data_IF_992032091929
#
_entry.id   IF_992032091929
#
_cell.length_a   1.000
_cell.length_b   1.000
_cell.length_c   1.000
_cell.angle_alpha   90.00
_cell.angle_beta   90.00
_cell.angle_gamma   90.00
#
_symmetry.space_group_name_H-M   'P 1'
#
loop_
_entity.id
_entity.type
_entity.pdbx_description
1 polymer ?
#
# COMPACT_ATOMS: atom_id res chain seq x y z
N UNK A 1 -16.41 -35.51 -11.45
CA UNK A 1 -16.90 -34.86 -10.09
C UNK A 1 -15.74 -33.46 -9.66
N UNK A 2 -16.35 -32.82 -9.71
CA UNK A 2 -14.93 -31.69 -9.75
C UNK A 2 -14.29 -31.81 -8.42
N UNK A 3 -12.78 -31.89 -8.29
CA UNK A 3 -12.07 -32.10 -7.19
C UNK A 3 -11.19 -30.73 -6.91
N UNK A 4 -11.86 -30.03 -5.95
CA UNK A 4 -10.58 -29.05 -5.15
C UNK A 4 -9.50 -29.80 -4.70
N UNK A 5 -8.25 -28.37 -4.76
CA UNK A 5 -7.09 -29.10 -4.28
C UNK A 5 -5.96 -27.78 -4.12
N UNK A 6 -5.23 -28.01 -3.25
CA UNK A 6 -4.47 -26.69 -2.72
C UNK A 6 -3.44 -27.04 -3.67
N UNK A 7 -2.39 -26.10 -4.27
CA UNK A 7 -1.84 -26.08 -5.39
C UNK A 7 -0.21 -25.83 -4.91
N UNK A 8 0.69 -26.44 -5.01
CA UNK A 8 2.24 -26.01 -4.19
C UNK A 8 3.09 -25.45 -5.19
N UNK A 9 2.58 -24.20 -5.21
CA UNK A 9 3.17 -23.72 -6.66
C UNK A 9 4.76 -23.44 -6.47
N UNK A 10 4.89 -23.19 -5.25
CA UNK A 10 6.78 -23.00 -5.20
C UNK A 10 7.57 -24.54 -4.84
N UNK A 11 6.71 -25.67 -4.87
CA UNK A 11 7.26 -27.59 -4.91
C UNK A 11 6.76 -28.04 -6.20
N UNK A 12 6.10 -27.49 -6.58
CA UNK A 12 5.40 -28.65 -7.88
C UNK A 12 5.51 -27.47 -8.93
N UNK A 13 6.80 -28.23 -10.20
CA UNK A 13 6.71 -27.14 -11.29
C UNK A 13 5.71 -27.37 -12.34
N UNK A 14 5.17 -28.32 -12.78
CA UNK A 14 4.03 -28.73 -13.44
C UNK A 14 3.01 -28.23 -12.89
N UNK A 15 2.86 -28.03 -11.73
CA UNK A 15 1.43 -27.62 -11.00
C UNK A 15 1.40 -25.76 -11.55
N UNK A 16 2.70 -25.23 -11.19
CA UNK A 16 2.67 -24.00 -11.42
C UNK A 16 2.14 -23.66 -13.22
N UNK A 17 2.95 -24.52 -13.74
CA UNK A 17 2.55 -24.47 -15.42
C UNK A 17 1.03 -24.57 -15.58
N UNK A 18 0.33 -25.62 -15.01
CA UNK A 18 -0.77 -25.28 -15.46
C UNK A 18 -1.61 -24.20 -15.19
N UNK A 19 -1.69 -23.95 -14.12
CA UNK A 19 -1.80 -22.46 -13.59
C UNK A 19 -1.62 -21.10 -14.43
N UNK A 20 -0.44 -21.40 -14.20
CA UNK A 20 -0.02 -20.18 -15.31
C UNK A 20 -0.28 -20.24 -16.42
N UNK A 21 -0.82 -21.73 -17.09
CA UNK A 21 -1.46 -21.35 -18.56
C UNK A 21 -2.66 -21.32 -18.22
N UNK A 22 -3.93 -21.43 -17.16
CA UNK A 22 -4.91 -21.40 -16.61
C UNK A 22 -5.76 -19.90 -16.70
N UNK A 23 -4.24 -19.27 -16.10
CA UNK A 23 -4.41 -17.48 -16.12
C UNK A 23 -4.53 -17.02 -17.38
N UNK A 24 -3.31 -17.68 -18.11
CA UNK A 24 -3.03 -16.77 -19.34
C UNK A 24 -4.75 -16.77 -19.89
N UNK A 25 -5.18 -18.01 -19.99
CA UNK A 25 -6.92 -17.77 -20.53
C UNK A 25 -7.72 -16.75 -20.32
N UNK A 26 -7.71 -16.37 -19.17
CA UNK A 26 -8.55 -15.23 -18.68
C UNK A 26 -7.53 -13.77 -18.53
N UNK A 27 -6.74 -13.94 -18.99
CA UNK A 27 -5.69 -12.51 -19.41
C UNK A 27 -5.01 -11.68 -18.22
N UNK A 28 -4.75 -13.15 -17.07
CA UNK A 28 -3.71 -12.81 -15.95
C UNK A 28 -2.33 -13.21 -15.77
N UNK A 29 -1.81 -12.76 -15.18
CA UNK A 29 -0.08 -13.36 -15.52
C UNK A 29 0.19 -14.09 -13.73
N UNK A 30 0.78 -15.40 -14.00
CA UNK A 30 1.25 -15.74 -11.94
C UNK A 30 2.55 -15.45 -12.30
N UNK A 31 3.15 -14.52 -12.10
CA UNK A 31 4.87 -14.31 -11.92
C UNK A 31 5.73 -14.23 -10.41
N UNK A 32 3.95 -14.02 -9.65
CA UNK A 32 4.43 -14.29 -8.19
C UNK A 32 3.91 -15.63 -7.33
N UNK A 33 4.73 -15.75 -6.52
CA UNK A 33 4.14 -17.04 -5.68
C UNK A 33 3.15 -16.43 -4.25
N UNK A 34 2.27 -16.78 -4.36
CA UNK A 34 0.89 -16.06 -3.56
C UNK A 34 1.15 -16.81 -2.45
N UNK A 35 0.52 -16.34 -1.17
CA UNK A 35 1.00 -16.65 0.23
C UNK A 35 -0.05 -18.23 0.23
N UNK A 36 -1.04 -18.19 -0.62
CA UNK A 36 -2.11 -20.00 -0.76
C UNK A 36 -2.70 -19.72 -2.27
N UNK A 37 -2.38 -20.45 -2.78
CA UNK A 37 -3.06 -21.17 -3.84
C UNK A 37 -4.16 -22.58 -4.14
N UNK A 38 -5.48 -22.14 -4.89
CA UNK A 38 -6.23 -23.32 -5.14
C UNK A 38 -6.54 -23.73 -6.20
N UNK A 39 -6.99 -25.33 -6.53
CA UNK A 39 -7.34 -25.12 -7.96
C UNK A 39 -8.60 -26.03 -7.94
N UNK A 40 -9.52 -26.19 -9.02
CA UNK A 40 -10.52 -27.09 -9.27
C UNK A 40 -10.25 -28.00 -10.50
N UNK A 41 -10.28 -29.33 -10.34
CA UNK A 41 -9.42 -30.25 -11.63
C UNK A 41 -11.17 -30.93 -11.81
N UNK A 42 -10.82 -31.06 -13.01
CA UNK A 42 -12.15 -32.08 -14.02
C UNK A 42 -11.18 -33.28 -14.48
N UNK A 43 -10.87 -34.04 -13.77
CA UNK A 43 -10.04 -35.20 -14.10
C UNK A 43 -8.40 -34.58 -13.70
N UNK A 44 -8.04 -34.61 -15.02
CA UNK A 44 -6.26 -33.82 -14.67
C UNK A 44 -6.13 -32.56 -14.63
N UNK A 45 -7.82 -32.11 -15.53
CA UNK A 45 -7.51 -30.49 -16.00
C UNK A 45 -8.05 -29.86 -14.71
N UNK A 46 -6.82 -28.42 -14.96
CA UNK A 46 -7.15 -27.55 -13.67
C UNK A 46 -8.39 -26.69 -14.87
N UNK A 47 -9.40 -26.65 -14.16
CA UNK A 47 -10.54 -25.89 -14.66
C UNK A 47 -10.66 -24.73 -14.08
N UNK A 48 -10.17 -24.33 -12.50
CA UNK A 48 -10.48 -22.74 -12.06
C UNK A 48 -9.67 -23.02 -10.72
N UNK A 49 -8.65 -21.77 -10.72
CA UNK A 49 -7.64 -21.48 -9.37
C UNK A 49 -8.57 -19.68 -8.97
N UNK A 50 -7.86 -19.41 -7.93
CA UNK A 50 -8.19 -19.04 -7.13
C UNK A 50 -6.47 -18.46 -6.23
N UNK A 51 -6.41 -17.56 -5.63
CA UNK A 51 -5.39 -17.02 -4.98
C UNK A 51 -5.43 -16.11 -3.64
N UNK A 52 -4.58 -16.07 -2.64
CA UNK A 52 -4.74 -15.11 -1.74
C UNK A 52 -3.02 -14.10 -1.36
N UNK A 53 -2.77 -13.19 -1.44
CA UNK A 53 -1.67 -13.06 -0.36
C UNK A 53 -1.92 -11.99 0.65
N UNK A 54 -1.18 -11.96 1.82
CA UNK A 54 -2.27 -11.07 2.75
C UNK A 54 -3.57 -11.37 3.19
N UNK A 55 -3.82 -10.29 2.78
CA UNK A 55 -5.69 -9.99 2.79
C UNK A 55 -6.32 -9.66 1.30
N UNK A 56 -5.46 -10.16 0.46
CA UNK A 56 -5.81 -9.68 -1.17
C UNK A 56 -5.78 -10.97 -1.39
N UNK A 57 -7.42 -11.01 -1.88
CA UNK A 57 -7.64 -12.19 -2.95
C UNK A 57 -7.54 -12.05 -4.55
N UNK A 58 -6.44 -12.48 -5.37
CA UNK A 58 -5.66 -12.80 -6.50
C UNK A 58 -6.03 -13.85 -7.18
N UNK A 59 -5.60 -13.47 -8.50
CA UNK A 59 -5.27 -14.98 -9.33
C UNK A 59 -6.53 -15.86 -9.63
N UNK A 60 -7.72 -14.92 -9.52
CA UNK A 60 -9.23 -15.67 -9.91
C UNK A 60 -9.46 -15.86 -11.73
N UNK A 61 -9.28 -17.46 -11.51
CA UNK A 61 -9.45 -17.82 -13.06
C UNK A 61 -10.26 -19.27 -13.59
N UNK A 62 -11.58 -18.71 -14.13
CA UNK A 62 -12.20 -19.85 -14.42
C UNK A 62 -12.74 -20.02 -15.82
N UNK A 63 -12.13 -21.46 -16.06
CA UNK A 63 -12.25 -21.32 -17.56
C UNK A 63 -13.32 -21.37 -18.61
N UNK A 64 -13.48 -20.82 -19.36
CA UNK A 64 -14.34 -20.47 -20.10
C UNK A 64 -15.64 -21.36 -20.44
N UNK A 65 -15.38 -22.42 -20.76
CA UNK A 65 -16.07 -23.27 -20.94
C UNK A 65 -16.90 -24.39 -20.26
N UNK A 66 -16.53 -23.81 -19.33
CA UNK A 66 -17.40 -24.29 -17.97
C UNK A 66 -18.69 -23.38 -17.21
N UNK A 67 -19.64 -24.12 -16.50
CA UNK A 67 -20.78 -22.91 -15.62
C UNK A 67 -19.67 -22.17 -14.85
N UNK A 68 -19.51 -21.25 -15.11
CA UNK A 68 -17.99 -19.97 -14.82
C UNK A 68 -18.02 -19.61 -13.19
N UNK A 69 -19.58 -19.20 -13.53
CA UNK A 69 -20.24 -18.77 -11.99
C UNK A 69 -19.78 -19.43 -10.50
N UNK A 70 -20.68 -20.76 -10.77
CA UNK A 70 -20.58 -21.40 -9.69
C UNK A 70 -18.80 -21.95 -9.24
N UNK A 71 -18.26 -21.94 -10.02
CA UNK A 71 -16.95 -22.65 -10.10
C UNK A 71 -16.46 -21.27 -9.41
N UNK A 72 -16.21 -19.97 -9.70
CA UNK A 72 -15.69 -18.77 -9.33
C UNK A 72 -16.26 -18.67 -8.17
N UNK A 73 -17.71 -19.15 -7.40
CA UNK A 73 -18.25 -18.80 -6.14
C UNK A 73 -17.76 -20.55 -5.50
N UNK A 74 -17.45 -21.34 -5.93
CA UNK A 74 -16.44 -22.29 -4.75
C UNK A 74 -15.25 -22.00 -4.29
N UNK A 75 -14.60 -21.27 -5.44
CA UNK A 75 -12.98 -20.38 -5.11
C UNK A 75 -13.25 -19.67 -4.36
N UNK A 76 -13.92 -18.61 -4.44
CA UNK A 76 -13.89 -17.38 -3.44
C UNK A 76 -14.95 -18.28 -2.35
N UNK A 77 -15.82 -18.99 -1.79
CA UNK A 77 -15.67 -19.50 -0.65
C UNK A 77 -14.64 -20.35 0.14
N UNK A 78 -13.54 -20.78 -0.75
CA UNK A 78 -12.57 -21.40 -0.28
C UNK A 78 -11.76 -20.95 0.10
N UNK A 79 -11.27 -19.74 -0.57
CA UNK A 79 -10.34 -18.54 0.17
C UNK A 79 -10.87 -18.04 1.87
N UNK A 80 -11.92 -17.34 1.41
CA UNK A 80 -12.48 -16.65 2.15
C UNK A 80 -12.33 -17.97 3.98
N UNK A 81 -13.01 -19.12 3.91
CA UNK A 81 -12.56 -19.85 4.65
C UNK A 81 -11.13 -20.08 5.45
N UNK A 82 -10.52 -20.30 4.60
CA UNK A 82 -8.68 -20.41 4.44
C UNK A 82 -8.36 -18.88 5.46
N UNK A 83 -8.80 -17.92 4.62
CA UNK A 83 -8.45 -16.61 5.20
C UNK A 83 -8.95 -16.38 6.72
N UNK A 84 -10.06 -16.90 6.97
CA UNK A 84 -10.53 -16.95 8.41
C UNK A 84 -9.95 -17.89 9.20
N UNK A 85 -9.02 -18.96 8.83
CA UNK A 85 -8.84 -20.22 9.42
C UNK A 85 -7.62 -19.80 9.67
N UNK A 86 -7.05 -18.41 9.34
CA UNK A 86 -5.62 -17.84 9.67
C UNK A 86 -5.76 -16.61 10.67
N UNK A 87 -6.76 -16.28 10.95
CA UNK A 87 -7.35 -15.36 11.47
C UNK A 87 -7.68 -13.82 10.99
N UNK A 88 -7.87 -13.81 9.44
CA UNK A 88 -7.88 -12.33 9.22
C UNK A 88 -9.44 -12.55 8.91
N UNK A 89 -9.76 -11.30 8.86
CA UNK A 89 -11.51 -10.85 9.18
C UNK A 89 -12.01 -9.94 8.04
N UNK A 90 -10.64 -9.27 7.21
CA UNK A 90 -11.49 -8.14 6.03
C UNK A 90 -10.46 -8.79 5.14
N UNK A 91 -11.14 -8.78 4.16
CA UNK A 91 -10.56 -9.00 2.74
C UNK A 91 -10.92 -8.32 1.64
N UNK A 92 -9.80 -8.39 0.63
CA UNK A 92 -9.52 -7.39 -0.65
C UNK A 92 -10.29 -8.36 -2.22
N UNK A 93 -10.85 -7.37 -2.68
CA UNK A 93 -10.29 -7.83 -4.11
C UNK A 93 -10.28 -7.02 -5.29
N UNK A 94 -9.67 -7.09 -6.09
CA UNK A 94 -9.57 -6.18 -7.09
C UNK A 94 -9.91 -7.10 -8.52
N UNK A 95 -11.01 -6.40 -9.16
CA UNK A 95 -11.57 -7.04 -10.07
C UNK A 95 -11.48 -6.09 -11.51
N UNK A 96 -12.25 -6.82 -12.92
CA UNK A 96 -12.42 -6.04 -13.95
C UNK A 96 -14.22 -5.89 -13.66
N UNK A 97 -14.58 -4.97 -13.92
CA UNK A 97 -15.84 -4.30 -13.88
C UNK A 97 -17.49 -5.73 -13.97
N UNK A 98 -17.23 -6.06 -15.21
CA UNK A 98 -17.65 -7.46 -15.43
C UNK A 98 -18.17 -8.34 -13.97
N UNK A 99 -17.07 -8.35 -13.24
CA UNK A 99 -17.12 -9.56 -12.30
C UNK A 99 -17.58 -8.78 -11.02
N UNK A 100 -17.77 -7.50 -11.00
CA UNK A 100 -18.81 -7.12 -9.31
C UNK A 100 -19.95 -7.48 -9.32
N UNK A 101 -20.93 -8.04 -9.87
CA UNK A 101 -22.29 -8.51 -9.65
C UNK A 101 -22.09 -9.81 -9.50
N UNK A 102 -21.17 -10.86 -9.48
CA UNK A 102 -20.73 -12.33 -9.16
C UNK A 102 -19.76 -11.45 -7.28
N UNK A 103 -19.10 -10.41 -6.97
CA UNK A 103 -18.54 -10.28 -6.07
C UNK A 103 -19.81 -9.66 -4.63
N UNK A 104 -20.81 -9.18 -5.61
CA UNK A 104 -21.60 -8.34 -4.68
C UNK A 104 -22.91 -9.34 -4.21
N UNK A 105 -23.16 -10.37 -4.61
CA UNK A 105 -23.54 -11.42 -4.76
C UNK A 105 -22.87 -12.98 -3.33
N UNK A 106 -21.67 -12.37 -3.49
CA UNK A 106 -20.89 -12.90 -2.12
C UNK A 106 -21.14 -12.18 -0.89
N UNK A 107 -21.51 -11.04 -1.25
CA UNK A 107 -21.53 -10.32 0.38
C UNK A 107 -20.24 -9.10 0.13
N UNK A 108 -19.25 -8.62 -1.15
CA UNK A 108 -18.26 -8.08 -1.36
C UNK A 108 -18.72 -6.69 -1.55
N UNK A 109 -18.67 -5.68 -1.19
CA UNK A 109 -19.24 -4.20 -0.99
C UNK A 109 -17.89 -3.45 -1.98
N UNK A 110 -18.13 -2.32 -2.64
CA UNK A 110 -17.68 -1.81 -3.58
C UNK A 110 -16.92 -0.53 -2.64
N UNK A 111 -15.93 -0.37 -2.90
CA UNK A 111 -14.87 0.74 -2.24
C UNK A 111 -14.63 1.91 -2.91
N UNK A 112 -14.78 1.53 -4.03
CA UNK A 112 -14.20 2.42 -5.19
C UNK A 112 -14.28 1.85 -6.71
N UNK A 113 -14.39 2.22 -7.69
CA UNK A 113 -13.82 1.97 -9.12
C UNK A 113 -13.81 2.90 -10.37
N UNK A 114 -12.96 2.51 -10.87
CA UNK A 114 -12.50 3.16 -12.29
C UNK A 114 -13.08 2.41 -13.79
N UNK A 115 -12.55 3.00 -14.67
CA UNK A 115 -13.28 2.47 -15.90
C UNK A 115 -12.62 1.28 -16.11
N UNK A 116 -11.18 0.69 -15.27
CA UNK A 116 -10.88 -0.21 -15.81
C UNK A 116 -10.91 -1.24 -14.69
N UNK A 117 -10.88 -1.13 -13.30
CA UNK A 117 -10.59 -1.69 -12.30
C UNK A 117 -11.67 -1.49 -11.22
N UNK A 118 -12.13 -2.84 -10.40
CA UNK A 118 -13.10 -2.50 -9.15
C UNK A 118 -12.16 -2.74 -8.16
N UNK A 119 -12.43 -2.15 -6.89
CA UNK A 119 -11.97 -2.74 -5.37
C UNK A 119 -13.04 -2.28 -4.94
N UNK A 120 -13.56 -3.76 -4.41
CA UNK A 120 -14.48 -4.20 -2.83
C UNK A 120 -13.78 -5.01 -1.97
N UNK A 121 -14.06 -5.38 -1.33
CA UNK A 121 -13.75 -5.46 0.08
C UNK A 121 -14.44 -6.77 0.80
N UNK A 122 -15.05 -7.11 1.71
CA UNK A 122 -15.74 -8.17 2.60
C UNK A 122 -14.74 -8.16 4.05
N UNK A 123 -15.57 -8.04 4.84
CA UNK A 123 -15.62 -8.06 6.74
C UNK A 123 -15.42 -6.80 7.23
N UNK A 124 -14.15 -6.99 8.32
CA UNK A 124 -14.05 -5.63 9.36
C UNK A 124 -12.66 -5.58 9.93
N UNK A 125 -12.63 -4.64 10.37
CA UNK A 125 -13.07 -3.24 10.07
C UNK A 125 -13.41 -2.77 8.33
N UNK A 126 -14.17 -2.32 8.02
CA UNK A 126 -14.44 -1.62 6.42
C UNK A 126 -14.16 -0.35 6.48
N UNK A 127 -14.28 0.13 5.06
CA UNK A 127 -14.23 1.56 4.74
C UNK A 127 -15.22 2.67 5.38
N UNK A 128 -16.60 1.73 5.63
CA UNK A 128 -17.64 2.90 6.44
C UNK A 128 -16.96 3.01 7.80
N UNK A 129 -15.94 2.09 8.57
CA UNK A 129 -15.47 2.25 9.26
C UNK A 129 -14.18 3.34 9.51
N UNK A 130 -13.41 3.21 8.50
CA UNK A 130 -12.22 4.07 8.25
C UNK A 130 -12.52 5.28 7.53
N UNK A 131 -13.69 5.71 7.13
CA UNK A 131 -14.43 6.94 6.96
C UNK A 131 -15.10 7.71 8.26
N UNK A 132 -15.63 6.65 9.11
CA UNK A 132 -15.65 7.23 10.38
C UNK A 132 -14.90 7.73 11.18
N UNK A 133 -13.60 6.60 11.10
CA UNK A 133 -11.98 7.52 12.05
C UNK A 133 -11.92 8.80 11.06
N UNK A 134 -11.67 8.84 9.77
CA UNK A 134 -11.49 10.00 9.10
C UNK A 134 -12.17 11.60 9.83
N UNK A 135 -13.61 11.22 9.60
CA UNK A 135 -14.63 12.13 10.11
C UNK A 135 -14.48 12.58 11.14
N UNK A 136 -14.19 11.51 12.50
CA UNK A 136 -13.41 11.84 13.92
C UNK A 136 -12.83 12.62 14.04
N UNK A 137 -11.52 12.28 13.05
CA UNK A 137 -10.07 13.04 13.74
C UNK A 137 -10.34 14.14 12.26
N UNK A 138 -11.27 14.97 11.46
CA UNK A 138 -11.40 16.48 11.23
C UNK A 138 -11.10 17.28 12.03
N UNK A 139 -10.34 18.62 11.99
CA UNK A 139 -10.28 19.62 12.79
C UNK A 139 -9.89 21.12 11.91
N UNK A 140 -10.15 20.89 10.86
CA UNK A 140 -10.14 22.29 10.21
C UNK A 140 -11.56 21.90 8.45
N UNK A 141 -11.50 23.20 8.11
CA UNK A 141 -12.89 23.19 6.78
C UNK A 141 -11.66 23.08 5.44
N UNK A 142 -10.09 23.67 5.73
CA UNK A 142 -9.53 23.73 5.14
C UNK A 142 -8.02 22.82 4.86
N UNK A 143 -7.40 21.57 4.64
CA UNK A 143 -6.74 20.80 4.63
C UNK A 143 -5.49 20.40 3.56
N UNK A 144 -4.13 20.18 4.23
CA UNK A 144 -3.71 19.48 3.36
C UNK A 144 -3.63 18.17 3.41
N UNK A 145 -3.31 17.41 2.42
CA UNK A 145 -2.89 15.87 2.84
C UNK A 145 -1.05 15.33 2.46
N UNK A 146 -0.96 14.69 3.07
CA UNK A 146 0.72 14.07 2.67
C UNK A 146 0.12 12.49 3.20
N UNK A 147 0.77 11.93 1.94
CA UNK A 147 0.43 10.15 2.19
C UNK A 147 2.06 10.31 2.41
N UNK A 148 2.54 9.32 3.39
CA UNK A 148 4.35 8.63 3.21
C UNK A 148 4.48 7.26 3.81
N UNK A 149 5.46 6.56 3.31
CA UNK A 149 5.80 5.39 3.44
C UNK A 149 6.61 5.49 5.17
N UNK A 150 7.48 6.65 5.28
CA UNK A 150 8.55 6.68 6.30
C UNK A 150 9.19 5.58 6.37
N UNK A 151 9.88 4.80 5.95
CA UNK A 151 10.85 3.29 5.72
C UNK A 151 12.08 3.67 6.29
N UNK A 152 12.63 4.52 7.00
CA UNK A 152 12.23 4.98 8.52
C UNK A 152 11.88 6.13 7.83
N UNK A 153 11.31 7.18 9.02
CA UNK A 153 11.27 8.74 9.05
C UNK A 153 12.71 9.41 8.66
N UNK A 154 12.91 9.95 7.67
CA UNK A 154 13.58 10.84 7.32
C UNK A 154 13.33 12.26 7.60
N UNK A 155 14.94 13.38 7.34
CA UNK A 155 14.92 14.92 7.52
C UNK A 155 14.04 14.84 5.94
N UNK A 156 14.18 14.27 5.41
CA UNK A 156 13.23 14.60 4.25
C UNK A 156 11.99 14.95 4.06
N UNK A 157 11.36 13.75 5.37
CA UNK A 157 10.14 13.50 5.55
C UNK A 157 9.16 14.75 6.35
N UNK A 158 10.31 15.51 7.50
CA UNK A 158 10.04 16.11 8.30
C UNK A 158 9.88 17.56 7.53
N UNK A 159 10.82 17.99 6.56
CA UNK A 159 11.35 18.90 5.76
C UNK A 159 9.68 19.00 4.88
N UNK A 160 9.30 18.22 4.53
CA UNK A 160 7.74 18.18 3.70
C UNK A 160 6.76 18.61 5.01
N UNK A 161 6.69 17.84 5.71
CA UNK A 161 5.69 18.33 6.46
C UNK A 161 5.42 19.42 6.91
N UNK A 162 6.89 19.86 8.11
CA UNK A 162 7.05 21.19 8.02
C UNK A 162 6.61 22.74 7.20
N UNK A 163 6.82 22.28 5.71
CA UNK A 163 6.71 23.10 4.72
C UNK A 163 5.13 22.98 4.77
N UNK A 164 4.23 21.94 4.51
CA UNK A 164 2.96 21.72 4.03
C UNK A 164 2.35 22.61 5.64
N UNK A 165 2.56 22.49 6.92
CA UNK A 165 2.31 23.02 8.28
C UNK A 165 2.24 24.34 8.07
N UNK A 166 3.51 25.15 6.97
CA UNK A 166 3.35 26.78 7.39
C UNK A 166 2.27 27.37 6.46
N UNK A 167 1.98 26.13 5.37
CA UNK A 167 1.25 26.77 4.22
C UNK A 167 -0.53 26.07 4.30
N UNK A 168 -0.78 25.59 5.17
CA UNK A 168 -2.08 24.73 5.54
C UNK A 168 -2.42 25.19 6.72
N UNK A 169 -3.78 25.35 6.73
CA UNK A 169 -4.77 25.40 8.36
C UNK A 169 -4.30 24.40 8.96
N UNK A 170 -4.47 23.26 8.52
CA UNK A 170 -4.21 21.79 9.00
C UNK A 170 -3.32 20.65 7.98
N UNK A 171 -2.55 19.78 8.30
CA UNK A 171 -2.56 18.83 7.85
C UNK A 171 -2.44 17.43 8.14
N UNK A 172 -3.26 16.62 7.44
CA UNK A 172 -3.47 15.28 8.01
C UNK A 172 -1.99 14.44 7.05
N UNK A 173 -1.41 13.98 7.96
CA UNK A 173 -0.43 13.05 7.68
C UNK A 173 -0.16 11.72 7.64
N UNK A 174 -0.63 11.33 6.53
CA UNK A 174 -1.46 9.83 6.55
C UNK A 174 0.43 8.59 6.71
N UNK A 175 -0.08 7.87 7.05
CA UNK A 175 0.94 6.32 7.15
C UNK A 175 0.71 5.46 6.77
N UNK A 176 1.82 4.80 5.61
CA UNK A 176 1.20 3.85 4.86
C UNK A 176 1.35 2.53 6.37
N UNK A 177 -0.29 1.70 6.21
CA UNK A 177 0.21 0.52 6.99
C UNK A 177 0.09 -1.10 6.69
N UNK A 178 0.60 -0.75 5.18
CA UNK A 178 1.52 -2.49 4.54
C UNK A 178 2.74 -2.58 5.20
N UNK A 179 2.86 -3.92 5.77
CA UNK A 179 3.81 -4.23 6.53
C UNK A 179 5.04 -5.04 5.61
N UNK A 180 4.94 -4.21 4.56
CA UNK A 180 6.39 -4.80 3.44
C UNK A 180 7.51 -3.81 3.98
N UNK A 181 8.43 -3.75 4.52
CA UNK A 181 9.14 -2.72 5.21
C UNK A 181 10.10 -3.00 6.04
N UNK A 182 11.55 -2.53 5.63
CA UNK A 182 12.35 -3.02 6.82
C UNK A 182 11.88 -2.60 8.71
N UNK A 183 10.79 -1.46 8.36
CA UNK A 183 10.14 -1.32 10.13
C UNK A 183 8.93 -2.00 9.60
N UNK A 184 8.26 -2.08 11.28
CA UNK A 184 6.51 -2.48 10.81
C UNK A 184 5.84 -1.38 10.85
N UNK A 185 4.58 -1.47 10.66
CA UNK A 185 3.50 -0.42 10.49
C UNK A 185 3.34 0.67 11.62
N UNK A 186 3.74 -0.15 12.73
CA UNK A 186 3.58 0.74 14.02
C UNK A 186 4.83 1.61 14.49
N UNK A 187 5.76 0.54 13.99
CA UNK A 187 7.04 1.46 13.85
C UNK A 187 7.30 2.71 13.02
N UNK A 188 7.01 2.30 11.88
CA UNK A 188 6.95 3.34 11.11
C UNK A 188 6.00 5.04 11.30
N UNK A 189 4.75 4.31 12.21
CA UNK A 189 3.70 5.11 12.87
C UNK A 189 3.99 6.16 13.81
N UNK A 190 4.90 4.97 14.86
CA UNK A 190 5.54 6.02 16.02
C UNK A 190 6.79 6.84 15.75
N UNK A 191 7.32 6.19 14.78
CA UNK A 191 8.88 7.50 14.21
C UNK A 191 7.91 8.54 13.74
N UNK A 192 7.18 8.61 12.88
CA UNK A 192 6.62 9.49 12.25
C UNK A 192 5.52 10.65 13.53
N UNK A 193 5.13 10.32 14.18
CA UNK A 193 4.15 10.84 15.26
C UNK A 193 5.26 11.37 15.97
N UNK A 194 6.58 11.06 16.29
CA UNK A 194 7.40 11.60 17.68
C UNK A 194 8.27 12.39 16.85
N UNK A 195 8.64 11.80 15.05
CA UNK A 195 9.08 13.55 14.15
C UNK A 195 8.74 14.74 14.28
N UNK A 196 7.05 15.17 14.00
CA UNK A 196 6.09 15.96 13.92
C UNK A 196 5.40 16.37 15.41
N UNK A 197 5.77 16.14 16.17
CA UNK A 197 5.18 16.05 17.87
C UNK A 197 4.99 17.43 18.00
N UNK A 198 5.87 18.21 17.25
CA UNK A 198 6.05 19.91 17.60
C UNK A 198 5.10 20.62 16.90
N UNK A 199 4.68 20.07 15.81
CA UNK A 199 3.62 21.06 15.05
C UNK A 199 2.27 20.68 15.47
N UNK A 200 1.54 21.98 16.06
CA UNK A 200 0.43 21.69 16.52
C UNK A 200 -0.66 21.82 15.36
N UNK A 201 -0.66 21.69 14.13
CA UNK A 201 -1.45 22.08 12.96
C UNK A 201 -1.37 20.46 11.78
N UNK A 202 -1.07 19.44 12.48
CA UNK A 202 -0.55 18.35 12.18
C UNK A 202 -1.39 17.10 12.68
N UNK A 203 -1.91 16.44 12.48
CA UNK A 203 -2.74 15.36 12.82
C UNK A 203 -1.74 13.81 12.07
N UNK A 204 -1.50 12.39 12.66
CA UNK A 204 -0.93 11.82 11.88
C UNK A 204 -2.06 10.79 12.15
N UNK A 205 -2.30 10.44 10.59
CA UNK A 205 -3.42 9.00 10.50
C UNK A 205 -2.78 7.80 9.88
N UNK A 206 -3.34 6.72 10.22
CA UNK A 206 -3.13 5.39 9.11
C UNK A 206 -3.92 5.30 8.18
N UNK A 207 -3.13 4.88 6.81
CA UNK A 207 -3.84 4.77 5.92
C UNK A 207 -5.22 3.31 6.07
N UNK A 208 -4.77 2.84 7.05
CA UNK A 208 -5.55 1.31 7.14
C UNK A 208 -4.84 0.64 5.71
N UNK A 209 -5.80 0.18 5.23
CA UNK A 209 -5.54 -0.65 3.66
C UNK A 209 -6.47 0.20 2.44
N UNK A 210 -6.26 1.57 2.60
CA UNK A 210 -7.09 2.26 1.57
C UNK A 210 -6.33 3.44 1.21
N UNK A 211 -5.65 3.94 1.24
CA UNK A 211 -4.46 4.45 0.54
C UNK A 211 -3.16 3.80 -0.11
N UNK A 212 -3.19 2.87 -1.03
CA UNK A 212 -2.71 1.57 -1.38
C UNK A 212 -1.17 1.49 -1.82
N UNK A 213 -0.54 0.68 -1.50
CA UNK A 213 0.95 0.88 -1.60
C UNK A 213 1.25 0.07 -3.06
N UNK A 214 1.79 0.01 -3.85
CA UNK A 214 2.43 -0.28 -5.06
C UNK A 214 2.18 -2.09 -4.73
N UNK A 215 2.75 -2.40 -3.56
CA UNK A 215 2.17 -4.15 -3.28
C UNK A 215 0.80 -4.90 -3.13
N UNK A 216 0.13 -3.60 -3.02
CA UNK A 216 -1.13 -3.99 -2.66
C UNK A 216 -1.95 -3.62 -4.26
N UNK A 217 -1.53 -3.26 -5.09
CA UNK A 217 -2.39 -3.05 -6.75
C UNK A 217 -1.99 -4.10 -7.45
N UNK A 218 -3.10 -4.30 -8.22
CA UNK A 218 -2.75 -5.93 -9.11
C UNK A 218 -2.65 -5.82 -10.04
N UNK A 219 -1.03 -5.48 -10.51
CA UNK A 219 -0.61 -5.58 -11.93
C UNK A 219 -0.72 -6.78 -12.38
N UNK A 220 -1.07 -7.79 -11.70
CA UNK A 220 -1.35 -9.35 -12.62
C UNK A 220 -2.41 -9.31 -13.36
N UNK A 221 -3.25 -7.95 -13.12
CA UNK A 221 -4.61 -7.67 -14.53
C UNK A 221 -3.95 -6.69 -15.36
N UNK A 222 -3.24 -6.47 -15.07
CA UNK A 222 -2.35 -5.05 -16.25
C UNK A 222 -1.35 -5.63 -17.16
N UNK A 223 -0.72 -6.76 -17.10
CA UNK A 223 0.26 -7.40 -17.60
C UNK A 223 0.29 -7.11 -19.15
N UNK A 224 -0.63 -7.16 -19.75
CA UNK A 224 -0.88 -6.87 -21.48
C UNK A 224 -0.07 -5.18 -21.63
N UNK A 225 -0.61 -4.61 -20.67
CA UNK A 225 0.23 -3.26 -20.82
C UNK A 225 1.54 -3.08 -20.17
N UNK A 226 1.96 -2.28 -21.14
CA UNK A 226 3.60 -1.59 -20.43
C UNK A 226 3.69 -1.96 -19.11
N UNK A 227 5.24 -1.87 -18.27
CA UNK A 227 5.21 -1.38 -17.08
C UNK A 227 4.74 0.38 -16.89
N UNK A 228 5.07 1.09 -17.43
CA UNK A 228 5.12 2.80 -17.61
C UNK A 228 3.24 2.83 -17.49
N UNK A 229 2.38 1.65 -18.62
CA UNK A 229 1.17 1.87 -18.26
C UNK A 229 0.27 1.47 -17.19
N UNK A 230 0.64 0.43 -16.34
CA UNK A 230 0.41 -0.50 -14.93
C UNK A 230 0.79 0.44 -14.03
N UNK A 231 2.15 0.98 -13.80
CA UNK A 231 2.14 2.79 -12.91
C UNK A 231 1.56 3.55 -13.36
N UNK A 232 0.97 4.22 -14.65
CA UNK A 232 -0.17 5.17 -14.55
C UNK A 232 -1.43 5.03 -14.33
N UNK A 233 -2.26 3.78 -14.64
CA UNK A 233 -3.13 3.02 -13.88
C UNK A 233 -3.49 2.84 -12.35
N UNK A 234 -2.17 2.59 -11.86
CA UNK A 234 -2.33 2.72 -10.40
C UNK A 234 -2.17 4.03 -9.74
N UNK A 235 -1.57 4.90 -10.49
CA UNK A 235 -1.37 6.25 -9.92
C UNK A 235 -2.90 6.67 -10.20
N UNK A 236 -3.61 6.58 -10.83
CA UNK A 236 -4.76 7.42 -11.30
C UNK A 236 -5.97 6.69 -10.41
N UNK A 237 -6.09 5.27 -10.05
CA UNK A 237 -6.62 4.22 -9.14
C UNK A 237 -6.51 5.19 -7.91
N UNK A 238 -5.51 5.13 -7.22
CA UNK A 238 -5.21 5.86 -6.04
C UNK A 238 -5.22 7.35 -6.18
N UNK A 239 -4.89 7.92 -6.98
CA UNK A 239 -5.14 9.78 -6.87
C UNK A 239 -6.83 10.23 -7.14
N UNK A 240 -7.43 9.10 -7.78
CA UNK A 240 -8.97 9.27 -7.84
C UNK A 240 -9.71 8.49 -6.21
N UNK A 241 -9.55 7.14 -5.95
CA UNK A 241 -9.33 6.79 -4.50
C UNK A 241 -9.36 8.31 -3.55
N UNK A 242 -8.15 8.24 -3.64
CA UNK A 242 -8.17 9.69 -2.57
C UNK A 242 -8.70 10.79 -2.88
N UNK A 243 -9.07 11.49 -4.29
CA UNK A 243 -9.59 12.39 -4.57
C UNK A 243 -10.81 12.63 -4.28
N UNK A 244 -11.93 11.19 -4.37
CA UNK A 244 -13.29 11.51 -4.33
C UNK A 244 -13.94 10.84 -3.00
N UNK A 245 -13.11 10.04 -2.16
CA UNK A 245 -13.28 8.90 -1.18
C UNK A 245 -12.45 9.40 0.02
N UNK A 246 -11.36 9.97 0.40
CA UNK A 246 -10.77 10.47 1.32
C UNK A 246 -10.86 12.22 1.33
N UNK A 247 -9.82 12.81 0.68
CA UNK A 247 -9.79 14.54 0.68
C UNK A 247 -11.42 15.12 1.08
N UNK A 248 -12.62 14.51 0.10
CA UNK A 248 -13.72 15.31 1.09
C UNK A 248 -14.18 15.08 2.71
N UNK A 249 -13.79 14.09 3.00
CA UNK A 249 -13.77 14.02 4.56
C UNK A 249 -13.46 15.09 5.09
N UNK A 250 -12.30 15.14 5.24
CA UNK A 250 -11.34 15.85 5.84
C UNK A 250 -11.00 17.06 5.13
N UNK A 251 -11.52 17.99 3.95
CA UNK A 251 -11.92 19.14 3.72
C UNK A 251 -10.28 19.00 3.25
N UNK A 252 -9.32 18.14 2.34
CA UNK A 252 -8.44 18.03 1.58
C UNK A 252 -8.22 18.93 0.44
N UNK A 253 -7.61 20.23 0.10
CA UNK A 253 -7.94 20.70 -0.45
C UNK A 253 -6.40 20.96 -1.73
N UNK A 254 -5.32 20.46 -0.71
CA UNK A 254 -3.99 20.60 -0.96
C UNK A 254 -3.53 19.27 -0.62
N UNK A 255 -2.36 18.71 -1.81
CA UNK A 255 -1.83 17.15 -1.94
C UNK A 255 -0.19 18.05 -1.77
N UNK A 256 0.79 17.71 -0.56
CA UNK A 256 1.96 17.75 -0.44
C UNK A 256 2.96 16.38 -0.81
N UNK A 257 3.54 16.39 -2.00
CA UNK A 257 4.44 15.29 -2.33
C UNK A 257 5.95 16.22 -2.46
N UNK A 258 7.34 15.02 -2.16
CA UNK A 258 8.47 15.25 -2.39
C UNK A 258 8.52 15.16 -4.36
N UNK A 259 9.75 16.30 -4.52
CA UNK A 259 9.99 15.73 -6.11
C UNK A 259 10.77 14.52 -5.93
N UNK A 260 11.09 13.99 -6.91
CA UNK A 260 11.03 12.59 -7.08
C UNK A 260 12.29 12.31 -9.04
N UNK A 261 12.98 12.93 -9.35
CA UNK A 261 13.45 13.10 -10.44
C UNK A 261 14.34 11.92 -11.23
N UNK A 262 14.95 11.25 -10.29
CA UNK A 262 15.23 9.78 -10.65
C UNK A 262 15.09 9.08 -10.55
N UNK A 263 13.24 8.83 -10.28
CA UNK A 263 12.91 7.71 -10.23
C UNK A 263 11.45 8.04 -11.64
N UNK A 264 11.70 7.42 -12.48
CA UNK A 264 10.72 7.34 -14.11
C UNK A 264 9.47 7.06 -13.52
N UNK A 265 9.51 5.96 -12.91
CA UNK A 265 8.15 5.47 -12.26
C UNK A 265 7.50 6.57 -11.14
N UNK A 266 7.95 7.07 -10.21
CA UNK A 266 7.49 8.07 -9.33
C UNK A 266 7.38 9.16 -10.31
N UNK A 267 8.37 10.16 -11.15
CA UNK A 267 7.71 10.96 -11.68
C UNK A 267 6.22 11.25 -12.58
N UNK A 268 6.44 9.74 -13.30
CA UNK A 268 5.11 9.37 -13.85
C UNK A 268 4.12 9.58 -12.65
N UNK A 269 4.36 8.64 -11.12
CA UNK A 269 3.27 9.31 -10.61
C UNK A 269 2.64 10.61 -9.88
N UNK A 270 3.12 11.27 -9.88
CA UNK A 270 3.19 12.45 -9.43
C UNK A 270 2.37 13.52 -10.26
N UNK A 271 3.34 13.40 -12.04
CA UNK A 271 2.22 13.67 -13.10
C UNK A 271 0.71 13.04 -13.26
N UNK A 272 0.82 11.85 -13.15
CA UNK A 272 -1.01 11.36 -13.14
C UNK A 272 -1.27 12.35 -11.93
N UNK A 273 -0.62 11.96 -10.97
CA UNK A 273 -1.97 12.87 -10.04
C UNK A 273 -2.24 14.28 -10.34
N UNK A 274 -1.15 14.61 -10.38
CA UNK A 274 -1.39 16.48 -10.96
C UNK A 274 -2.20 16.34 -11.86
N UNK A 275 -2.62 15.10 -13.35
CA UNK A 275 -3.65 15.12 -13.83
C UNK A 275 -5.16 14.85 -13.04
N UNK A 276 -5.20 14.25 -12.81
CA UNK A 276 -6.10 13.44 -11.63
C UNK A 276 -7.16 14.49 -10.70
N UNK A 277 -5.69 14.95 -9.79
CA UNK A 277 -6.05 16.15 -9.43
C UNK A 277 -7.18 17.34 -9.79
N UNK A 278 -6.61 17.80 -10.83
CA UNK A 278 -6.86 18.94 -11.59
C UNK A 278 -7.06 20.28 -11.15
N UNK A 279 -8.60 21.03 -10.74
CA UNK A 279 -8.51 21.81 -10.36
C UNK A 279 -9.26 21.73 -8.36
N UNK A 280 -9.24 20.41 -8.57
CA UNK A 280 -10.17 20.13 -7.17
C UNK A 280 -9.53 19.90 -5.70
N UNK A 281 -7.94 19.67 -6.59
CA UNK A 281 -6.65 19.45 -5.11
C UNK A 281 -5.55 20.12 -5.63
N UNK A 282 -5.09 21.33 -5.32
CA UNK A 282 -3.62 21.85 -5.88
C UNK A 282 -2.78 20.55 -5.13
N UNK A 283 -1.98 19.89 -6.12
CA UNK A 283 -0.55 19.18 -5.70
C UNK A 283 0.20 20.01 -6.08
N UNK A 284 1.44 20.07 -4.63
CA UNK A 284 2.38 21.00 -4.42
C UNK A 284 3.49 20.16 -4.28
N UNK A 285 4.60 20.33 -5.44
CA UNK A 285 5.16 19.50 -5.39
C UNK A 285 6.92 20.33 -4.75
N UNK A 286 7.72 19.54 -3.48
CA UNK A 286 8.55 20.32 -3.06
C UNK A 286 9.67 19.66 -3.42
N UNK A 287 10.82 20.33 -4.09
CA UNK A 287 11.99 19.96 -4.42
C UNK A 287 12.74 19.21 -3.09
N UNK A 288 13.37 18.42 -3.72
CA UNK A 288 14.12 17.19 -2.15
C UNK A 288 15.02 18.01 -1.33
N UNK A 289 15.01 18.08 -0.43
CA UNK A 289 15.99 18.45 0.59
C UNK A 289 17.65 17.22 0.47
N UNK A 290 18.59 18.23 0.18
CA UNK A 290 19.59 17.55 0.11
C UNK A 290 20.74 18.29 1.08
N UNK A 291 21.57 17.55 1.51
CA UNK A 291 22.86 17.89 2.71
C UNK A 291 23.87 17.30 1.88
N UNK A 292 25.04 18.53 1.97
CA UNK A 292 26.37 18.73 1.11
C UNK A 292 26.54 17.85 -0.29
N UNK A 293 25.12 18.11 -0.80
CA UNK A 293 25.22 17.83 -1.84
C UNK A 293 24.63 16.11 -2.46
N UNK A 294 24.27 15.98 -1.24
CA UNK A 294 23.36 14.20 -1.09
C UNK A 294 22.32 14.47 -0.94
N UNK A 295 21.25 13.70 -1.53
CA UNK A 295 20.03 13.38 -1.78
C UNK A 295 19.67 12.77 0.11
N UNK A 296 18.41 13.23 0.84
CA UNK A 296 18.72 13.04 1.89
C UNK A 296 17.19 11.29 1.21
N UNK A 297 17.05 10.71 1.60
CA UNK A 297 16.16 9.07 0.97
C UNK A 297 16.13 8.18 2.26
N UNK A 298 14.83 7.77 2.10
CA UNK A 298 14.80 6.35 2.93
C UNK A 298 15.26 5.24 2.35
N UNK A 299 15.72 5.08 1.63
CA UNK A 299 16.46 3.94 0.53
C UNK A 299 18.18 3.88 1.26
N UNK A 300 18.76 5.23 1.32
CA UNK A 300 20.05 5.57 1.59
C UNK A 300 19.87 5.48 3.17
N UNK A 301 19.22 5.68 4.16
CA UNK A 301 18.82 5.57 5.28
C UNK A 301 18.93 4.07 5.73
N UNK A 302 18.57 3.37 4.82
CA UNK A 302 18.26 1.77 4.89
C UNK A 302 19.53 1.42 5.01
N UNK A 303 20.33 1.63 3.92
CA UNK A 303 21.70 1.02 3.26
C UNK A 303 22.68 1.53 4.44
N UNK A 304 22.56 3.04 4.74
CA UNK A 304 23.46 3.36 6.35
C UNK A 304 22.69 2.39 7.46
N UNK A 305 21.66 2.26 7.51
CA UNK A 305 21.89 0.90 8.86
C UNK A 305 22.37 -0.57 8.67
N UNK A 306 22.25 -0.80 7.29
CA UNK A 306 22.54 -1.95 7.56
C UNK A 306 24.37 -1.93 7.54
N UNK A 307 24.34 -0.79 7.12
CA UNK A 307 26.29 -0.67 6.71
C UNK A 307 26.95 -0.11 8.63
N UNK A 308 25.83 -0.04 9.50
CA UNK A 308 26.50 0.37 10.71
C UNK A 308 26.52 2.06 10.86
N UNK A 309 26.52 2.00 9.67
CA UNK A 309 26.95 4.08 9.39
C UNK A 309 26.59 5.27 10.60
N UNK A 310 26.86 5.80 11.78
CA UNK A 310 26.30 5.84 12.39
C UNK A 310 25.92 7.50 11.72
N UNK A 311 27.49 8.21 11.52
CA UNK A 311 27.34 9.50 11.10
C UNK A 311 26.40 9.89 9.73
N UNK A 312 26.24 8.22 8.88
CA UNK A 312 25.43 9.45 7.76
C UNK A 312 23.97 9.26 8.45
N UNK A 313 23.11 8.53 9.23
CA UNK A 313 22.49 8.36 10.05
C UNK A 313 21.62 9.12 10.83
N UNK A 314 22.63 10.29 11.31
CA UNK A 314 23.00 11.28 11.86
C UNK A 314 22.14 12.78 10.84
N UNK A 315 23.03 12.43 10.04
CA UNK A 315 22.95 13.23 8.52
C UNK A 315 21.39 13.18 8.01
N UNK A 316 20.79 11.87 7.99
CA UNK A 316 19.33 12.00 7.18
C UNK A 316 18.45 11.51 8.31
N UNK A 317 18.58 11.01 9.49
CA UNK A 317 17.33 10.80 10.18
C UNK A 317 17.07 12.24 11.12
N UNK A 318 15.96 12.74 11.50
CA UNK A 318 15.95 13.53 12.30
C UNK A 318 16.09 12.78 14.09
N UNK A 319 16.32 13.41 14.78
CA UNK A 319 16.58 13.15 16.44
C UNK A 319 15.86 12.52 16.97
N UNK A 320 14.48 12.72 16.86
CA UNK A 320 13.69 11.70 17.41
C UNK A 320 13.50 9.88 16.69
N UNK A 321 13.54 9.82 15.64
CA UNK A 321 14.16 8.93 14.64
C UNK A 321 14.70 8.26 15.37
N UNK A 322 16.18 9.03 15.63
CA UNK A 322 17.38 8.14 15.57
C UNK A 322 17.37 7.35 17.25
N UNK A 323 16.88 8.32 18.02
CA UNK A 323 16.40 7.81 19.62
C UNK A 323 15.55 6.72 19.42
N UNK A 324 14.34 6.62 18.67
CA UNK A 324 13.41 5.66 18.17
C UNK A 324 14.30 4.33 17.59
N UNK A 325 15.57 4.26 16.91
CA UNK A 325 15.94 3.64 16.38
C UNK A 325 16.79 2.66 17.63
N UNK A 326 17.71 3.73 18.64
CA UNK A 326 18.11 3.20 19.54
C UNK A 326 17.77 2.57 20.95
N UNK A 327 16.03 2.79 21.08
CA UNK A 327 15.21 2.17 21.83
C UNK A 327 15.34 1.06 21.42
N UNK A 328 14.87 0.40 20.33
CA UNK A 328 14.45 -0.59 19.50
C UNK A 328 15.57 -1.70 19.52
N UNK A 329 16.98 -1.05 19.56
CA UNK A 329 18.18 -1.77 19.92
C UNK A 329 18.56 -2.09 18.43
N UNK A 330 18.17 -1.34 17.36
CA UNK A 330 18.31 -1.24 16.12
C UNK A 330 19.82 -0.65 15.89
N UNK A 331 19.82 0.52 16.12
CA UNK A 331 21.04 1.36 16.98
C UNK A 331 21.97 0.44 17.60
N UNK A 332 23.24 -0.47 17.61
CA UNK A 332 24.17 -0.30 19.05
C UNK A 332 24.81 0.60 18.75
N UNK A 333 25.24 1.16 20.63
CA UNK A 333 26.25 2.53 20.78
C UNK A 333 27.54 1.60 20.45
N UNK A 334 28.19 1.83 19.68
CA UNK A 334 29.39 1.68 19.18
C UNK A 334 30.40 1.94 20.68
N UNK A 335 31.01 1.48 21.13
CA UNK A 335 31.81 1.58 22.28
C UNK A 335 31.15 1.84 23.58
N UNK A 336 31.32 1.36 24.96
CA UNK A 336 31.42 1.73 26.31
C UNK A 336 32.63 2.28 26.21
N UNK A 337 32.78 3.73 26.24
CA UNK A 337 33.75 4.36 27.07
C UNK A 337 32.99 5.95 26.65
N UNK A 338 32.71 6.35 27.82
CA UNK A 338 32.04 8.31 27.98
C UNK A 338 30.51 7.88 27.65
N UNK A 339 29.41 6.66 28.63
CA UNK A 339 28.58 7.41 28.93
C UNK A 339 28.66 7.92 30.52
N UNK A 340 29.41 9.47 30.46
CA UNK A 340 29.32 9.94 31.79
C UNK A 340 28.31 11.29 31.87
N UNK A 341 27.74 11.70 32.57
CA UNK A 341 27.03 13.11 32.69
C UNK A 341 26.00 13.58 31.49
N UNK A 342 24.56 13.33 31.71
CA UNK A 342 23.59 14.14 31.23
C UNK A 342 22.25 13.51 32.39
N UNK A 343 21.84 13.26 33.53
CA UNK A 343 20.86 13.42 34.62
C UNK A 343 21.45 14.07 35.89
N UNK A 344 21.03 15.70 35.69
CA UNK A 344 20.76 16.65 37.20
C UNK A 344 19.32 17.10 36.78
#
# INVERSE_FOLDING_TARGET
MYVLKQLWLSKEHQTMIKWQELLHTVGLSGNECPDYTVGIYDGDQLIASGSYEGQVIKYIAVCKKYQSEKLLIRIINHLIEKLREEGKLHYFIYTKLENQRVFRSLGFKEVFSTREVAFMELGAPNFNEYKALLKQSKKAESASGIVINANPFTKGHQYLVESAAKESEYVYLFVLSAEESMFSAADRFEMVKRGVAHLKNVSVLPTNDYLISAAVFPAYFLKEKAPIEQARIQATFDSQLFKEKIAPILHINKRFVGEEPFSEVTNLYNQTMKEVFDSDISLIILPRLSCNGETISATKARQAIKERNEQKLMKFLPETTLEYLHQKGVMTCGNKTSCSCWYR
#
